data_IF_481534542638
#
_entry.id   IF_481534542638
#
_cell.length_a   1.000
_cell.length_b   1.000
_cell.length_c   1.000
_cell.angle_alpha   90.00
_cell.angle_beta   90.00
_cell.angle_gamma   90.00
#
_symmetry.space_group_name_H-M   'P 1'
#
loop_
_entity.id
_entity.type
_entity.pdbx_description
1 polymer ?
#
# COMPACT_ATOMS: atom_id res chain seq x y z
N UNK A 1 -6.73 8.56 -44.19
CA UNK A 1 -7.91 8.07 -42.67
C UNK A 1 -8.37 6.76 -42.37
N UNK A 2 -7.92 6.12 -43.30
CA UNK A 2 -8.01 4.40 -42.60
C UNK A 2 -6.98 3.88 -41.32
N UNK A 3 -5.81 4.46 -41.46
CA UNK A 3 -4.72 4.16 -40.93
C UNK A 3 -4.46 4.50 -39.06
N UNK A 4 -5.02 5.68 -39.51
CA UNK A 4 -5.27 6.66 -37.79
C UNK A 4 -6.52 6.15 -36.75
N UNK A 5 -7.30 5.36 -37.87
CA UNK A 5 -8.16 5.06 -36.62
C UNK A 5 -8.14 3.34 -35.82
N UNK A 6 -7.02 2.84 -36.96
CA UNK A 6 -6.59 1.31 -36.39
C UNK A 6 -5.37 1.73 -35.23
N UNK A 7 -4.52 2.08 -35.30
CA UNK A 7 -3.66 2.43 -34.21
C UNK A 7 -4.77 3.31 -32.91
N UNK A 8 -5.48 4.23 -32.92
CA UNK A 8 -6.17 4.54 -31.99
C UNK A 8 -7.39 3.83 -31.86
N UNK A 9 -7.55 2.64 -32.27
CA UNK A 9 -8.18 0.89 -31.18
C UNK A 9 -7.49 0.43 -30.91
N UNK A 10 -5.86 0.57 -31.26
CA UNK A 10 -5.31 -0.67 -30.64
C UNK A 10 -5.03 -0.37 -29.54
N UNK A 11 -4.72 1.26 -29.58
CA UNK A 11 -4.18 2.08 -28.55
C UNK A 11 -5.25 2.02 -27.19
N UNK A 12 -6.48 2.23 -27.68
CA UNK A 12 -7.50 2.40 -26.71
C UNK A 12 -7.90 0.69 -25.82
N UNK A 13 -7.16 -0.41 -26.58
CA UNK A 13 -7.64 -1.36 -26.41
C UNK A 13 -6.66 -2.04 -25.25
N UNK A 14 -5.26 -1.29 -25.45
CA UNK A 14 -3.86 -1.66 -24.10
C UNK A 14 -4.22 -0.99 -22.79
N UNK A 15 -5.01 0.39 -23.23
CA UNK A 15 -5.02 1.11 -22.22
C UNK A 15 -6.63 0.49 -21.33
N UNK A 16 -7.34 -0.40 -21.75
CA UNK A 16 -8.20 -0.93 -21.04
C UNK A 16 -7.49 -1.88 -20.28
N UNK A 17 -7.25 -3.15 -20.76
CA UNK A 17 -6.25 -3.87 -20.74
C UNK A 17 -5.14 -3.48 -19.55
N UNK A 18 -4.40 -2.27 -19.50
CA UNK A 18 -3.85 -1.85 -18.43
C UNK A 18 -4.64 -1.19 -17.22
N UNK A 19 -5.39 -1.00 -17.44
CA UNK A 19 -6.55 0.07 -16.40
C UNK A 19 -7.07 -1.23 -15.53
N UNK A 20 -7.28 -2.44 -16.19
CA UNK A 20 -8.17 -3.69 -15.78
C UNK A 20 -7.01 -4.22 -14.98
N UNK A 21 -5.40 -4.27 -15.21
CA UNK A 21 -4.56 -5.25 -14.66
C UNK A 21 -4.36 -4.56 -13.55
N UNK A 22 -4.45 -2.94 -13.53
CA UNK A 22 -4.55 -2.13 -12.32
C UNK A 22 -5.23 -2.60 -10.98
N UNK A 23 -6.84 -2.84 -11.73
CA UNK A 23 -7.96 -3.12 -10.72
C UNK A 23 -7.65 -4.11 -9.97
N UNK A 24 -7.41 -5.45 -10.81
CA UNK A 24 -6.23 -6.58 -10.15
C UNK A 24 -5.16 -6.84 -9.06
N UNK A 25 -4.41 -5.64 -9.73
CA UNK A 25 -3.60 -5.48 -8.64
C UNK A 25 -3.66 -4.99 -7.32
N UNK A 26 -4.38 -3.75 -7.31
CA UNK A 26 -5.05 -2.64 -6.09
C UNK A 26 -6.05 -3.77 -5.40
N UNK A 27 -6.82 -4.74 -5.72
CA UNK A 27 -7.34 -5.85 -4.99
C UNK A 27 -6.56 -6.29 -4.29
N UNK A 28 -5.93 -7.27 -5.11
CA UNK A 28 -4.80 -8.15 -4.21
C UNK A 28 -4.09 -7.42 -3.45
N UNK A 29 -3.17 -6.49 -3.50
CA UNK A 29 -3.27 -5.69 -2.43
C UNK A 29 -3.66 -5.11 -1.41
N UNK A 30 -5.27 -4.93 -1.82
CA UNK A 30 -5.51 -4.82 -0.11
C UNK A 30 -6.07 -6.04 0.58
N UNK A 31 -6.39 -7.18 -0.32
CA UNK A 31 -6.76 -8.27 0.32
C UNK A 31 -5.42 -8.74 1.09
N UNK A 32 -3.79 -9.07 0.95
CA UNK A 32 -2.80 -8.95 1.14
C UNK A 32 -2.83 -7.91 2.62
N UNK A 33 -2.71 -6.72 2.45
CA UNK A 33 -3.13 -5.97 3.62
C UNK A 33 -4.09 -6.32 4.71
N UNK A 34 -5.36 -6.86 3.95
CA UNK A 34 -5.96 -7.43 5.00
C UNK A 34 -5.90 -8.90 6.09
N UNK A 35 -5.13 -9.65 4.85
CA UNK A 35 -4.57 -10.86 5.40
C UNK A 35 -3.44 -10.49 6.63
N UNK A 36 -2.29 -9.85 6.18
CA UNK A 36 -1.03 -9.53 6.67
C UNK A 36 -2.03 -8.50 8.55
N UNK A 37 -2.93 -7.84 8.31
CA UNK A 37 -3.61 -7.37 10.01
C UNK A 37 -4.20 -8.34 10.47
N UNK A 38 -4.76 -9.50 10.05
CA UNK A 38 -5.38 -10.83 10.63
C UNK A 38 -4.14 -11.46 11.33
N UNK A 39 -3.18 -11.94 10.33
CA UNK A 39 -1.78 -12.80 10.97
C UNK A 39 -1.39 -12.01 12.04
N UNK A 40 -0.89 -11.09 12.07
CA UNK A 40 -0.58 -9.91 13.06
C UNK A 40 -1.39 -9.92 14.39
N UNK A 41 -3.00 -10.05 14.20
CA UNK A 41 -3.78 -10.50 15.73
C UNK A 41 -3.70 -12.19 15.75
N UNK A 42 -3.89 -12.89 14.64
CA UNK A 42 -3.91 -14.03 15.10
C UNK A 42 -2.32 -14.68 16.36
N UNK A 43 -1.33 -13.50 15.66
CA UNK A 43 0.44 -13.84 16.16
C UNK A 43 0.19 -13.37 17.34
N UNK A 44 -0.62 -12.47 17.81
CA UNK A 44 -0.40 -11.63 19.19
C UNK A 44 -1.55 -12.79 20.29
N UNK A 45 -2.85 -13.22 19.90
CA UNK A 45 -3.38 -14.18 19.91
C UNK A 45 -2.48 -15.50 20.54
N UNK A 46 -1.83 -15.81 19.50
CA UNK A 46 -0.85 -17.05 19.92
C UNK A 46 0.13 -17.08 21.07
N UNK A 47 0.72 -15.46 20.60
CA UNK A 47 1.65 -15.26 21.70
C UNK A 47 1.17 -15.20 23.19
N UNK A 48 -0.18 -15.05 23.24
CA UNK A 48 -0.57 -14.58 24.47
C UNK A 48 -0.83 -16.03 25.49
N UNK A 49 -1.72 -16.96 24.80
CA UNK A 49 -1.95 -18.22 24.79
C UNK A 49 -0.91 -18.80 24.74
N UNK A 50 0.19 -18.97 24.30
CA UNK A 50 1.33 -19.93 24.50
C UNK A 50 1.89 -20.26 25.76
N UNK A 51 1.76 -18.90 26.51
CA UNK A 51 2.33 -19.01 27.97
C UNK A 51 1.45 -20.01 29.06
N UNK A 52 -0.16 -20.09 28.90
CA UNK A 52 -0.71 -20.83 29.23
C UNK A 52 -0.76 -22.48 28.83
N UNK A 53 -0.15 -22.65 27.90
CA UNK A 53 -0.11 -23.98 27.28
C UNK A 53 -1.45 -24.37 26.20
N UNK A 54 -1.45 -25.65 25.56
CA UNK A 54 -2.34 -26.03 24.90
C UNK A 54 -3.94 -26.39 25.70
N UNK A 55 -4.81 -25.41 26.07
CA UNK A 55 -5.92 -26.85 26.66
C UNK A 55 -6.87 -26.27 25.89
N UNK A 56 -7.83 -27.12 26.40
CA UNK A 56 -9.02 -27.87 25.36
C UNK A 56 -10.25 -26.42 25.88
N UNK A 57 -11.13 -25.44 25.31
CA UNK A 57 -11.42 -24.53 26.00
C UNK A 57 -13.05 -24.82 26.22
N UNK A 58 -13.32 -26.40 25.58
CA UNK A 58 -14.67 -27.25 25.52
C UNK A 58 -14.76 -27.46 26.95
N UNK A 59 -13.09 -27.75 27.70
CA UNK A 59 -13.32 -27.91 28.90
C UNK A 59 -13.52 -26.93 30.66
N UNK A 60 -13.02 -25.67 30.04
CA UNK A 60 -13.61 -24.69 30.46
C UNK A 60 -14.74 -23.96 30.85
N UNK A 61 -15.71 -24.04 29.28
CA UNK A 61 -17.00 -24.24 28.98
C UNK A 61 -17.72 -25.15 29.86
N UNK A 62 -17.37 -26.99 30.48
CA UNK A 62 -17.58 -27.74 30.72
C UNK A 62 -18.02 -27.51 32.47
N UNK A 63 -17.12 -26.49 32.69
CA UNK A 63 -16.77 -26.17 34.22
C UNK A 63 -17.65 -25.33 34.16
N UNK A 64 -18.14 -24.45 33.15
CA UNK A 64 -18.95 -23.15 33.45
C UNK A 64 -20.47 -23.89 33.36
N UNK A 65 -20.89 -24.74 32.61
CA UNK A 65 -21.81 -25.17 32.60
C UNK A 65 -22.59 -25.79 34.10
N UNK A 66 -21.57 -26.60 35.14
CA UNK A 66 -21.78 -27.01 36.22
C UNK A 66 -21.97 -25.97 37.00
N UNK A 67 -21.78 -24.72 36.80
CA UNK A 67 -21.80 -23.55 37.91
C UNK A 67 -20.13 -22.93 38.86
N UNK A 68 -19.31 -23.42 37.88
CA UNK A 68 -17.82 -22.94 38.15
C UNK A 68 -17.43 -22.16 37.18
N UNK A 69 -16.34 -20.92 37.57
CA UNK A 69 -15.79 -19.74 37.25
C UNK A 69 -14.50 -20.35 36.79
N UNK A 70 -13.59 -20.49 35.73
CA UNK A 70 -12.34 -20.10 35.71
C UNK A 70 -11.68 -19.13 35.54
N UNK A 71 -10.44 -18.13 35.97
CA UNK A 71 -10.17 -16.94 35.67
C UNK A 71 -9.12 -17.27 35.85
N UNK A 72 -8.39 -16.23 34.88
CA UNK A 72 -6.90 -16.61 34.40
C UNK A 72 -5.67 -15.45 35.14
N UNK A 73 -4.66 -15.19 35.70
CA UNK A 73 -4.32 -13.88 36.42
C UNK A 73 -2.63 -14.29 36.37
N UNK A 74 -2.30 -13.04 36.28
CA UNK A 74 -0.91 -12.94 36.26
C UNK A 74 -0.29 -12.31 37.37
N UNK A 75 0.31 -12.36 37.92
CA UNK A 75 1.11 -11.81 39.19
C UNK A 75 2.90 -11.95 38.96
N UNK A 76 3.11 -10.85 39.56
CA UNK A 76 4.84 -10.88 40.47
C UNK A 76 4.89 -12.03 41.20
N UNK A 77 6.04 -12.98 41.38
CA UNK A 77 6.30 -13.37 42.24
C UNK A 77 6.07 -13.28 43.33
N UNK A 78 6.39 -11.80 43.86
CA UNK A 78 6.50 -11.32 45.04
C UNK A 78 4.85 -10.86 45.81
N UNK A 79 4.18 -10.87 45.17
CA UNK A 79 2.83 -10.55 44.90
C UNK A 79 1.80 -11.98 44.89
N UNK A 80 2.33 -13.02 44.42
CA UNK A 80 2.00 -14.34 45.27
C UNK A 80 1.54 -14.85 46.34
N UNK A 81 0.20 -14.99 46.62
CA UNK A 81 0.21 -15.39 48.07
C UNK A 81 -0.09 -16.80 48.09
N UNK A 82 0.22 -17.71 48.82
CA UNK A 82 0.13 -18.96 49.22
C UNK A 82 -1.57 -19.25 49.81
N UNK A 83 -2.10 -18.65 50.60
CA UNK A 83 -3.15 -18.67 50.67
C UNK A 83 -4.07 -18.99 49.35
N UNK A 84 -4.20 -17.97 48.57
CA UNK A 84 -5.11 -18.77 47.54
C UNK A 84 -4.83 -19.70 46.99
N UNK A 85 -3.88 -20.85 47.15
CA UNK A 85 -4.27 -22.02 46.70
C UNK A 85 -5.33 -22.72 47.80
N UNK A 86 -5.69 -22.61 48.67
CA UNK A 86 -6.72 -23.10 49.40
C UNK A 86 -7.99 -22.68 49.64
N UNK A 87 -7.72 -21.03 49.21
CA UNK A 87 -9.06 -20.18 49.27
C UNK A 87 -9.71 -20.35 48.08
N UNK A 88 -9.03 -19.89 47.07
CA UNK A 88 -9.53 -19.73 45.70
C UNK A 88 -9.17 -20.98 44.35
N UNK A 89 -8.42 -22.22 45.34
CA UNK A 89 -7.82 -22.96 44.61
C UNK A 89 -7.43 -22.79 43.31
N UNK A 90 -6.01 -21.70 43.42
CA UNK A 90 -5.24 -20.70 42.85
C UNK A 90 -4.19 -22.35 42.24
N UNK A 91 -4.04 -22.20 41.08
CA UNK A 91 -3.43 -23.32 40.63
C UNK A 91 -2.03 -22.63 39.55
N UNK A 92 -0.83 -22.71 39.90
CA UNK A 92 0.36 -22.41 39.19
C UNK A 92 0.42 -22.93 37.82
N UNK A 93 0.08 -22.51 36.39
CA UNK A 93 0.43 -22.92 35.34
C UNK A 93 1.41 -22.65 34.59
N UNK A 94 2.10 -21.80 34.95
CA UNK A 94 3.21 -21.33 34.29
C UNK A 94 4.14 -20.05 34.99
N UNK A 95 5.42 -20.11 35.25
CA UNK A 95 6.40 -19.40 35.39
C UNK A 95 7.42 -18.67 34.69
N UNK A 96 7.42 -17.67 33.86
CA UNK A 96 8.47 -16.83 33.25
C UNK A 96 9.42 -15.84 34.15
N UNK A 97 10.22 -15.59 34.08
CA UNK A 97 11.36 -14.67 34.71
C UNK A 97 10.57 -14.68 36.05
N UNK A 98 10.09 -13.36 36.84
CA UNK A 98 9.49 -13.20 37.99
C UNK A 98 8.32 -12.93 37.86
N UNK A 99 7.45 -13.24 36.52
CA UNK A 99 6.18 -13.52 37.18
C UNK A 99 5.61 -14.53 37.01
N UNK A 100 4.16 -15.02 37.69
CA UNK A 100 3.35 -16.52 37.51
C UNK A 100 1.91 -16.30 37.49
N UNK A 101 1.83 -17.00 36.09
CA UNK A 101 0.29 -17.43 35.61
C UNK A 101 -0.04 -18.35 36.17
N UNK A 102 -0.97 -17.97 36.71
CA UNK A 102 -2.01 -19.03 37.33
C UNK A 102 -3.39 -18.58 37.17
N UNK A 103 -4.02 -19.92 37.51
CA UNK A 103 -5.95 -19.84 37.53
C UNK A 103 -6.34 -20.13 38.59
N UNK A 104 -7.60 -19.79 38.74
CA UNK A 104 -8.53 -19.78 40.03
C UNK A 104 -9.69 -20.38 39.67
N UNK A 105 -10.34 -21.57 40.53
CA UNK A 105 -11.37 -22.17 40.23
C UNK A 105 -12.62 -21.57 41.42
N UNK A 106 -13.75 -20.92 41.07
CA UNK A 106 -14.27 -20.16 42.17
C UNK A 106 -15.87 -20.37 41.57
N UNK A 107 -16.53 -20.68 42.45
CA UNK A 107 -18.03 -20.76 42.26
C UNK A 107 -18.72 -19.56 41.43
N UNK A 108 -19.71 -19.77 40.34
CA UNK A 108 -20.14 -18.54 39.68
C UNK A 108 -21.02 -17.59 40.36
N UNK A 109 -20.60 -16.08 39.78
CA UNK A 109 -20.78 -15.28 41.00
C UNK A 109 -19.59 -14.88 41.97
N UNK A 110 -19.08 -15.51 42.18
CA UNK A 110 -17.93 -15.71 43.93
C UNK A 110 -16.34 -15.48 42.72
N UNK A 111 -16.33 -13.56 42.56
CA UNK A 111 -14.66 -13.16 41.68
C UNK A 111 -14.16 -13.02 43.33
N UNK A 112 -12.81 -13.67 42.50
CA UNK A 112 -12.05 -13.41 43.55
C UNK A 112 -11.20 -12.08 44.11
N UNK A 113 -11.41 -11.48 45.23
CA UNK A 113 -10.94 -10.15 44.93
C UNK A 113 -9.05 -10.29 45.38
N UNK A 114 -8.75 -10.27 43.99
CA UNK A 114 -6.96 -10.21 43.82
C UNK A 114 -6.76 -8.82 43.14
N UNK A 115 -5.87 -8.20 44.14
CA UNK A 115 -5.16 -6.95 43.33
C UNK A 115 -3.83 -7.67 42.74
N UNK A 116 -4.70 -8.32 41.62
CA UNK A 116 -3.64 -8.88 40.48
C UNK A 116 -4.22 -8.15 38.97
N UNK A 117 -3.20 -8.16 37.88
CA UNK A 117 -3.78 -8.72 36.65
C UNK A 117 -4.90 -9.76 35.66
N UNK A 118 -6.25 -9.42 35.84
CA UNK A 118 -7.39 -10.70 35.42
C UNK A 118 -6.69 -10.66 33.64
N UNK A 119 -6.93 -11.80 33.64
CA UNK A 119 -6.49 -11.98 31.44
C UNK A 119 -7.52 -12.80 31.45
N UNK A 120 -8.36 -12.33 29.69
CA UNK A 120 -9.11 -13.19 28.47
C UNK A 120 -8.26 -13.48 27.87
N UNK A 121 -8.87 -15.00 27.85
CA UNK A 121 -8.02 -15.48 26.92
C UNK A 121 -9.24 -15.74 25.62
N UNK A 122 -8.46 -16.11 24.84
CA UNK A 122 -9.21 -16.56 23.60
C UNK A 122 -9.43 -17.78 23.58
N UNK A 123 -11.25 -17.72 22.68
CA UNK A 123 -11.87 -18.85 23.03
C UNK A 123 -11.57 -20.25 22.31
N UNK A 124 -10.00 -19.81 21.68
CA UNK A 124 -9.70 -21.31 20.83
C UNK A 124 -8.61 -22.02 21.90
N UNK A 125 -8.15 -23.24 21.05
CA UNK A 125 -7.10 -23.58 21.89
C UNK A 125 -5.70 -23.59 20.92
N UNK A 126 -4.47 -23.26 21.38
CA UNK A 126 -3.73 -22.78 20.85
C UNK A 126 -2.87 -23.82 19.54
N UNK A 127 -3.54 -24.76 19.69
CA UNK A 127 -2.93 -25.52 18.07
C UNK A 127 -4.29 -25.05 17.20
N UNK A 128 -5.24 -24.73 17.46
CA UNK A 128 -6.41 -24.05 16.50
C UNK A 128 -6.01 -22.86 16.36
N UNK A 129 -5.65 -21.94 16.79
CA UNK A 129 -4.74 -20.82 16.49
C UNK A 129 -3.63 -20.93 15.66
N UNK A 130 -2.69 -21.58 15.98
CA UNK A 130 -1.41 -21.73 15.25
C UNK A 130 -1.66 -22.30 13.58
N UNK A 131 -2.96 -23.21 13.78
CA UNK A 131 -3.74 -23.73 12.28
C UNK A 131 -4.14 -22.69 11.58
N UNK A 132 -4.50 -21.45 11.75
CA UNK A 132 -5.48 -20.23 11.55
C UNK A 132 -4.35 -19.72 11.10
N UNK A 133 -3.03 -19.42 11.99
CA UNK A 133 -1.74 -18.55 11.34
C UNK A 133 -1.61 -19.20 10.77
N UNK A 134 -1.43 -20.64 10.14
CA UNK A 134 -0.43 -21.23 9.17
C UNK A 134 -1.46 -21.28 7.72
N UNK A 135 -3.14 -21.23 8.00
CA UNK A 135 -3.86 -21.14 6.84
C UNK A 135 -3.46 -19.47 6.41
N UNK A 136 -3.50 -18.44 7.12
CA UNK A 136 -3.33 -17.41 6.66
C UNK A 136 -2.05 -16.71 6.06
N UNK A 137 -1.17 -17.63 6.46
CA UNK A 137 0.10 -17.40 6.17
C UNK A 137 0.07 -18.26 4.47
N UNK A 138 -0.13 -19.42 4.20
CA UNK A 138 -0.67 -19.92 3.06
C UNK A 138 -1.67 -18.94 1.98
N UNK A 139 -2.40 -18.52 2.55
CA UNK A 139 -3.40 -17.54 2.23
C UNK A 139 -2.69 -16.16 1.68
N UNK A 140 -1.63 -15.77 1.95
CA UNK A 140 -1.14 -14.79 1.97
C UNK A 140 -0.19 -14.81 0.77
N UNK A 141 0.72 -15.95 1.13
CA UNK A 141 1.32 -16.60 -0.20
C UNK A 141 0.93 -16.70 -1.64
N UNK A 142 -0.25 -17.38 -1.52
CA UNK A 142 -0.91 -17.53 -2.85
C UNK A 142 -0.91 -15.90 -3.31
N UNK A 143 -1.34 -14.94 -2.12
CA UNK A 143 -1.69 -13.56 -2.81
C UNK A 143 -0.38 -13.29 -3.68
N UNK A 144 0.61 -13.87 -2.74
CA UNK A 144 2.39 -13.15 -3.54
C UNK A 144 2.70 -13.53 -4.84
N UNK A 145 1.54 -14.72 -4.84
CA UNK A 145 1.99 -15.85 -6.30
C UNK A 145 1.00 -15.09 -7.19
N UNK A 146 0.16 -14.74 -7.04
CA UNK A 146 -0.94 -13.89 -8.08
C UNK A 146 0.12 -12.54 -8.52
N UNK A 147 0.22 -11.99 -7.44
CA UNK A 147 1.44 -10.31 -7.75
C UNK A 147 2.11 -11.04 -8.73
N UNK A 148 3.03 -12.10 -8.30
CA UNK A 148 3.95 -12.09 -9.17
C UNK A 148 3.60 -12.75 -11.05
N UNK A 149 2.05 -13.48 -10.57
CA UNK A 149 1.99 -13.65 -12.07
C UNK A 149 1.64 -12.51 -13.29
N UNK A 150 0.77 -11.50 -12.26
CA UNK A 150 0.10 -10.57 -13.15
C UNK A 150 1.49 -9.60 -13.65
N UNK A 151 2.63 -9.39 -12.72
CA UNK A 151 3.80 -8.93 -12.95
C UNK A 151 4.55 -9.69 -14.11
N UNK A 152 4.52 -10.68 -14.47
CA UNK A 152 4.85 -11.37 -15.46
C UNK A 152 4.56 -11.67 -16.72
N UNK A 153 2.72 -11.38 -16.41
CA UNK A 153 2.34 -11.71 -17.88
C UNK A 153 1.87 -9.96 -18.39
N UNK A 154 1.64 -9.01 -17.58
CA UNK A 154 0.55 -7.90 -17.63
C UNK A 154 1.61 -6.68 -17.42
N UNK A 155 3.07 -6.68 -17.29
CA UNK A 155 4.02 -5.68 -16.84
C UNK A 155 4.29 -4.75 -18.14
N UNK A 156 4.05 -5.24 -18.95
CA UNK A 156 4.18 -4.32 -20.82
C UNK A 156 2.78 -3.84 -21.16
N UNK A 157 1.44 -4.16 -20.25
CA UNK A 157 0.15 -3.64 -20.62
C UNK A 157 0.04 -2.86 -19.36
N UNK A 158 0.35 -2.53 -18.43
CA UNK A 158 0.79 -1.88 -17.57
C UNK A 158 0.86 -0.40 -18.41
N UNK A 159 3.01 -0.83 -18.61
CA UNK A 159 3.50 0.75 -19.32
C UNK A 159 2.73 1.13 -20.35
N UNK A 160 2.39 0.32 -21.40
CA UNK A 160 1.56 0.94 -22.42
C UNK A 160 0.51 1.93 -21.72
N UNK A 161 -0.35 1.57 -20.94
CA UNK A 161 -1.65 2.23 -20.00
C UNK A 161 -0.59 3.22 -19.95
N UNK A 162 0.20 3.32 -19.01
CA UNK A 162 0.57 4.60 -18.31
C UNK A 162 1.27 5.70 -19.24
N UNK A 163 1.81 5.15 -20.50
CA UNK A 163 2.21 5.79 -21.59
C UNK A 163 1.77 6.82 -22.07
N UNK A 164 0.32 6.16 -22.53
CA UNK A 164 -1.35 6.32 -23.05
C UNK A 164 -1.71 7.54 -21.96
N UNK A 165 -1.86 7.37 -20.88
CA UNK A 165 -2.56 7.96 -19.82
C UNK A 165 -1.88 9.44 -19.66
N UNK A 166 -0.15 9.27 -19.65
CA UNK A 166 0.92 10.51 -19.26
C UNK A 166 0.24 10.90 -20.93
N UNK A 167 0.52 10.40 -21.99
CA UNK A 167 0.14 11.59 -23.00
C UNK A 167 -0.76 11.99 -23.06
N UNK A 168 -2.12 11.31 -22.60
CA UNK A 168 -3.52 12.70 -22.44
C UNK A 168 -3.69 13.33 -21.40
N UNK A 169 -2.76 13.40 -20.29
CA UNK A 169 -2.21 14.12 -19.45
C UNK A 169 -1.72 15.80 -19.91
N UNK A 170 -0.97 15.29 -20.47
CA UNK A 170 0.27 16.45 -21.55
C UNK A 170 -0.50 17.19 -23.07
N UNK A 171 -1.43 16.04 -23.20
CA UNK A 171 -1.99 17.02 -24.49
C UNK A 171 -3.56 17.69 -23.45
N UNK A 172 -3.96 17.38 -22.06
CA UNK A 172 -4.95 18.21 -21.80
C UNK A 172 -4.37 19.50 -21.10
N UNK A 173 -3.34 19.29 -20.74
CA UNK A 173 -2.70 20.54 -20.45
C UNK A 173 -2.53 20.88 -21.44
N UNK A 174 -1.80 21.43 -22.30
CA UNK A 174 -1.45 21.91 -23.75
C UNK A 174 -3.10 22.35 -23.86
N UNK A 175 -3.80 21.64 -24.23
CA UNK A 175 -5.25 22.08 -24.41
C UNK A 175 -5.35 23.49 -23.20
N UNK A 176 -5.69 23.32 -22.04
CA UNK A 176 -5.63 24.39 -20.69
C UNK A 176 -4.87 25.33 -20.98
N UNK A 177 -4.11 24.92 -21.40
CA UNK A 177 -3.14 26.71 -21.69
C UNK A 177 -3.24 27.56 -22.52
N UNK A 178 -4.02 27.09 -23.89
CA UNK A 178 -4.34 27.10 -25.11
C UNK A 178 -5.19 28.75 -24.85
N UNK A 179 -4.84 30.12 -25.01
CA UNK A 179 -5.28 30.79 -25.24
C UNK A 179 -6.34 31.18 -26.00
N UNK A 180 -7.29 31.47 -25.89
CA UNK A 180 -9.00 31.38 -26.50
C UNK A 180 -8.60 32.91 -26.89
N UNK A 181 -8.52 33.53 -28.01
CA UNK A 181 -8.52 34.78 -28.98
C UNK A 181 -9.97 34.58 -29.88
N UNK A 182 -10.15 36.20 -30.08
CA UNK A 182 -11.52 36.42 -31.08
C UNK A 182 -12.79 35.84 -30.54
N UNK A 183 -12.82 35.77 -29.66
CA UNK A 183 -14.40 35.33 -29.20
C UNK A 183 -15.02 33.94 -29.17
N UNK A 184 -13.77 33.21 -28.56
CA UNK A 184 -13.40 31.61 -28.81
C UNK A 184 -13.22 30.82 -30.00
N UNK A 185 -13.16 31.64 -30.78
CA UNK A 185 -13.08 31.18 -32.19
C UNK A 185 -11.62 30.93 -32.46
N UNK A 186 -10.70 30.98 -31.93
CA UNK A 186 -9.44 30.66 -32.50
C UNK A 186 -8.45 31.01 -31.08
N UNK A 187 -8.06 29.46 -31.41
CA UNK A 187 -7.06 29.07 -30.78
C UNK A 187 -5.33 29.48 -30.90
N UNK A 188 -4.85 29.54 -29.73
CA UNK A 188 -3.51 30.60 -30.05
C UNK A 188 -2.82 29.41 -28.83
N UNK A 189 -1.89 28.64 -29.57
CA UNK A 189 -0.72 27.82 -29.24
C UNK A 189 0.95 28.70 -29.41
N UNK A 190 1.05 28.36 -27.76
CA UNK A 190 2.51 29.04 -27.99
C UNK A 190 3.54 28.22 -27.77
N UNK A 191 4.71 27.87 -28.04
CA UNK A 191 5.66 26.77 -27.47
C UNK A 191 7.24 27.36 -27.87
N UNK A 192 8.39 27.08 -27.10
CA UNK A 192 9.17 26.62 -27.18
C UNK A 192 9.75 25.77 -28.01
N UNK A 193 10.42 25.79 -29.23
CA UNK A 193 11.63 24.41 -30.04
C UNK A 193 12.58 24.53 -30.51
N UNK A 194 13.51 23.47 -30.41
CA UNK A 194 15.10 23.60 -30.55
C UNK A 194 15.25 23.84 -32.03
N UNK A 195 16.25 24.92 -32.49
CA UNK A 195 16.31 25.27 -33.87
C UNK A 195 16.93 24.08 -34.79
N UNK A 196 17.37 23.26 -34.06
CA UNK A 196 17.50 22.15 -35.40
C UNK A 196 16.46 21.21 -35.68
N UNK A 197 14.94 21.59 -35.14
CA UNK A 197 13.94 20.88 -34.75
C UNK A 197 12.98 21.98 -36.03
N UNK A 198 13.08 23.05 -35.78
CA UNK A 198 12.54 23.97 -36.48
C UNK A 198 12.12 23.82 -38.47
N UNK A 199 12.94 23.04 -38.96
CA UNK A 199 12.45 22.36 -40.39
C UNK A 199 11.60 21.28 -40.12
N UNK A 200 11.73 20.51 -39.38
CA UNK A 200 10.54 19.26 -39.28
C UNK A 200 9.26 19.87 -39.13
N UNK A 201 9.40 20.59 -37.75
CA UNK A 201 8.61 21.69 -37.19
C UNK A 201 7.38 22.21 -38.22
N UNK A 202 8.33 22.80 -39.20
CA UNK A 202 7.48 24.06 -40.00
C UNK A 202 7.21 22.69 -41.36
N UNK A 203 7.58 21.65 -41.57
CA UNK A 203 7.01 21.20 -42.54
C UNK A 203 5.67 20.02 -42.26
N UNK A 204 6.17 19.34 -40.71
CA UNK A 204 4.18 19.51 -40.00
C UNK A 204 3.52 20.32 -40.05
N UNK A 205 3.89 21.56 -39.98
CA UNK A 205 2.85 22.67 -39.77
C UNK A 205 1.97 22.48 -40.78
N UNK A 206 2.84 22.77 -42.13
CA UNK A 206 2.21 23.43 -43.50
C UNK A 206 1.54 22.02 -43.56
N UNK A 207 2.03 20.69 -43.42
CA UNK A 207 0.82 19.76 -43.49
C UNK A 207 -0.83 19.71 -42.97
N UNK A 208 -1.11 20.36 -41.89
CA UNK A 208 -1.99 20.76 -41.36
C UNK A 208 -2.80 21.61 -41.11
N UNK A 209 -2.74 22.62 -42.77
CA UNK A 209 -3.25 23.66 -42.52
C UNK A 209 -3.43 24.98 -41.79
N UNK A 210 -2.20 24.63 -40.69
CA UNK A 210 -2.73 26.07 -39.15
C UNK A 210 -1.93 26.98 -39.96
N UNK A 211 -1.73 28.16 -39.37
CA UNK A 211 -1.11 29.60 -39.10
C UNK A 211 -0.07 29.44 -37.93
N UNK A 212 1.22 29.73 -38.89
CA UNK A 212 1.97 29.58 -37.78
C UNK A 212 3.19 30.69 -37.92
N UNK A 213 3.52 31.29 -36.88
CA UNK A 213 4.51 31.96 -36.93
C UNK A 213 6.03 31.60 -36.06
N UNK A 214 6.84 31.90 -36.46
CA UNK A 214 8.15 31.38 -36.25
C UNK A 214 8.84 32.99 -35.77
N UNK A 215 9.18 33.13 -34.69
CA UNK A 215 10.04 34.22 -33.92
C UNK A 215 11.57 33.84 -33.25
N UNK A 216 12.58 34.42 -33.55
CA UNK A 216 13.62 33.79 -31.99
C UNK A 216 13.06 34.42 -30.82
N UNK A 217 13.65 33.69 -29.56
CA UNK A 217 13.57 34.34 -28.49
C UNK A 217 14.03 35.92 -28.28
N UNK A 218 13.58 36.85 -27.23
CA UNK A 218 13.94 38.23 -26.97
C UNK A 218 14.82 37.58 -25.52
N UNK A 219 15.54 38.58 -25.29
CA UNK A 219 16.14 38.60 -23.87
C UNK A 219 15.24 38.96 -22.57
N UNK A 220 13.83 39.12 -23.32
CA UNK A 220 12.87 38.84 -22.07
C UNK A 220 12.05 37.61 -21.48
N UNK A 221 12.60 36.86 -22.37
CA UNK A 221 11.82 35.75 -22.69
C UNK A 221 12.31 34.40 -21.91
N UNK A 222 11.81 33.61 -20.83
CA UNK A 222 11.86 32.74 -20.31
C UNK A 222 12.08 31.35 -21.29
N UNK A 223 13.02 31.11 -21.87
CA UNK A 223 13.48 30.03 -22.38
C UNK A 223 13.98 28.92 -22.01
N UNK A 224 13.01 27.70 -21.99
CA UNK A 224 13.63 26.70 -21.54
C UNK A 224 14.73 26.17 -21.84
N UNK A 225 16.04 25.58 -20.71
CA UNK A 225 17.26 25.52 -21.24
C UNK A 225 17.04 23.33 -21.59
N UNK A 226 17.60 23.36 -22.62
CA UNK A 226 17.40 21.84 -23.08
C UNK A 226 18.84 21.62 -22.90
N UNK A 227 19.36 20.64 -22.12
CA UNK A 227 20.64 19.87 -21.63
C UNK A 227 20.92 19.03 -22.68
N UNK A 228 22.23 18.60 -23.44
CA UNK A 228 22.31 17.76 -24.13
C UNK A 228 24.01 17.75 -23.77
N UNK A 229 23.79 16.81 -22.95
CA UNK A 229 24.59 16.20 -22.02
C UNK A 229 25.39 14.94 -22.38
N UNK A 230 26.81 14.55 -23.15
CA UNK A 230 27.31 13.56 -23.84
C UNK A 230 28.04 12.75 -22.39
N UNK A 231 28.19 11.55 -22.70
CA UNK A 231 28.96 10.54 -21.97
C UNK A 231 29.28 11.06 -20.59
N UNK A 232 30.27 10.95 -19.73
CA UNK A 232 30.23 11.09 -18.11
C UNK A 232 29.29 12.42 -17.58
N UNK A 233 29.21 13.13 -18.34
CA UNK A 233 28.31 14.37 -17.87
C UNK A 233 26.93 14.46 -17.71
N UNK A 234 25.99 13.01 -18.54
CA UNK A 234 25.21 13.11 -18.19
C UNK A 234 24.82 12.65 -16.80
N UNK A 235 25.33 11.85 -16.15
CA UNK A 235 25.36 11.46 -14.93
C UNK A 235 25.55 12.86 -13.88
N UNK A 236 25.51 13.84 -14.35
CA UNK A 236 25.28 15.21 -13.42
C UNK A 236 23.71 16.09 -13.84
N UNK A 237 23.24 15.54 -14.63
CA UNK A 237 21.60 16.77 -15.38
C UNK A 237 20.36 16.31 -14.17
N UNK A 238 20.93 15.04 -13.05
CA UNK A 238 19.76 15.26 -12.09
C UNK A 238 19.83 15.89 -11.40
N UNK A 239 21.04 16.70 -10.87
CA UNK A 239 21.89 17.72 -9.93
C UNK A 239 21.38 18.95 -10.87
N UNK A 240 21.97 19.30 -11.85
CA UNK A 240 21.72 20.38 -12.41
C UNK A 240 20.22 20.72 -12.55
N UNK A 241 19.41 19.73 -12.63
CA UNK A 241 17.72 19.63 -13.13
C UNK A 241 17.58 20.37 -11.21
N UNK A 242 17.84 19.49 -10.00
CA UNK A 242 17.73 20.63 -8.97
C UNK A 242 18.21 21.74 -8.73
N UNK A 243 19.20 21.61 -8.78
CA UNK A 243 19.79 22.91 -8.76
C UNK A 243 19.14 24.28 -9.67
N UNK A 244 18.78 23.88 -10.75
CA UNK A 244 17.81 24.66 -11.76
C UNK A 244 16.60 25.10 -11.04
N UNK A 245 15.73 24.25 -10.31
CA UNK A 245 14.87 24.32 -9.95
C UNK A 245 15.05 25.15 -8.69
N UNK A 246 15.88 25.30 -7.40
CA UNK A 246 15.83 25.21 -6.50
C UNK A 246 16.44 27.31 -6.78
N UNK A 247 17.10 27.37 -7.90
CA UNK A 247 17.16 28.93 -8.34
C UNK A 247 16.08 29.23 -8.83
N UNK A 248 15.13 29.01 -9.12
CA UNK A 248 13.89 29.75 -9.57
C UNK A 248 12.80 29.82 -8.01
N UNK A 249 12.85 28.70 -7.32
CA UNK A 249 12.47 29.31 -5.83
C UNK A 249 12.92 30.31 -5.01
N UNK A 250 14.20 30.96 -5.29
CA UNK A 250 14.22 32.26 -4.84
C UNK A 250 14.32 33.50 -4.95
N UNK A 251 13.10 33.56 -6.23
CA UNK A 251 12.94 34.51 -6.94
C UNK A 251 11.14 35.23 -7.05
N UNK A 252 10.90 34.21 -5.77
CA UNK A 252 9.16 34.70 -5.37
C UNK A 252 9.32 35.69 -3.99
#
# INVERSE_FOLDING_TARGET
>A
MQGFNVELQEQKGDTARGEKALEEVEALQLEKTQLQHQLQICDKERAALEVWGDFDPASVMRLQEVGYQVNFYICSEKNFNEEWLDTYYATEVNRIGSRIYFITITKEGTLPELEVESVKLPVMSLSRLAARCEDLEQQMKSVDDKLAAIAGEKLLSLQVAQANIRSQIEFSKVVLSTEQAADDKLMLLQGWAPATQIPEITNFLNQQEAYFEIADPTPEDNVPIQLNNKGFFRLFEPIMNCICFLSIMNWI
#
